data_IF_990108426210
#
_entry.id   IF_990108426210
#
_cell.length_a   1.000
_cell.length_b   1.000
_cell.length_c   1.000
_cell.angle_alpha   90.00
_cell.angle_beta   90.00
_cell.angle_gamma   90.00
#
_symmetry.space_group_name_H-M   'P 1'
#
loop_
_entity.id
_entity.type
_entity.pdbx_description
1 polymer ?
#
# COMPACT_ATOMS: atom_id res chain seq x y z
N UNK A 1 -6.99 51.20 -45.19
CA UNK A 1 -5.32 50.66 -44.36
C UNK A 1 -6.08 50.08 -43.27
N UNK A 2 -6.17 48.52 -43.46
CA UNK A 2 -6.85 48.06 -42.37
C UNK A 2 -5.97 47.39 -41.45
N UNK A 3 -5.78 47.67 -39.84
CA UNK A 3 -4.95 47.39 -38.53
C UNK A 3 -5.88 45.77 -38.46
N UNK A 4 -5.39 44.91 -38.67
CA UNK A 4 -5.73 43.89 -37.66
C UNK A 4 -4.64 43.16 -36.34
N UNK A 5 -5.94 43.66 -35.56
CA UNK A 5 -5.15 43.64 -34.04
C UNK A 5 -4.92 42.20 -33.71
N UNK A 6 -4.20 41.35 -33.67
CA UNK A 6 -4.10 39.74 -33.71
C UNK A 6 -4.03 40.38 -31.97
N UNK A 7 -5.48 39.42 -31.88
CA UNK A 7 -5.50 38.93 -30.10
C UNK A 7 -4.47 37.51 -29.69
N UNK A 8 -3.26 37.77 -29.14
CA UNK A 8 -2.67 36.70 -28.04
C UNK A 8 -3.42 36.14 -27.32
N UNK A 9 -4.00 35.23 -27.18
CA UNK A 9 -4.84 34.22 -26.24
C UNK A 9 -3.41 33.56 -25.23
N UNK A 10 -2.98 33.92 -24.36
CA UNK A 10 -2.54 33.22 -23.29
C UNK A 10 -3.13 32.49 -23.15
N UNK A 11 -2.73 30.75 -23.23
CA UNK A 11 -2.88 29.51 -22.58
C UNK A 11 -2.03 29.87 -21.53
N UNK A 12 -3.12 30.21 -20.27
CA UNK A 12 -2.29 29.60 -18.97
C UNK A 12 -3.25 27.82 -18.73
N UNK A 13 -1.35 27.50 -18.69
CA UNK A 13 -1.60 26.01 -18.72
C UNK A 13 -1.62 25.86 -16.66
N UNK A 14 -2.39 25.10 -16.34
CA UNK A 14 -2.67 25.40 -14.75
C UNK A 14 -2.20 24.09 -14.24
N UNK A 15 -0.79 23.76 -13.47
CA UNK A 15 0.07 22.21 -13.36
C UNK A 15 -1.41 21.69 -12.88
N UNK A 16 -1.61 20.84 -13.15
CA UNK A 16 -2.32 19.24 -13.10
C UNK A 16 -1.40 18.60 -12.03
N UNK A 17 -2.14 18.89 -10.50
CA UNK A 17 -1.98 19.16 -9.32
C UNK A 17 -1.71 17.21 -9.30
N UNK A 18 -0.92 16.18 -9.05
CA UNK A 18 -1.17 14.93 -8.54
C UNK A 18 -2.04 14.31 -7.48
N UNK A 19 -3.12 13.14 -8.18
CA UNK A 19 -3.70 13.60 -6.82
C UNK A 19 -3.59 11.98 -6.63
N UNK A 20 -3.45 11.57 -5.47
CA UNK A 20 -3.27 9.85 -5.19
C UNK A 20 -4.77 9.54 -5.31
N UNK A 21 -4.86 8.30 -5.46
CA UNK A 21 -6.60 7.82 -6.14
C UNK A 21 -6.58 6.76 -5.02
N UNK A 22 -6.93 8.07 -4.05
CA UNK A 22 -7.09 7.07 -2.60
C UNK A 22 -8.70 7.02 -2.47
N UNK A 23 -9.35 5.84 -1.74
CA UNK A 23 -10.52 5.91 -1.40
C UNK A 23 -10.70 5.51 0.47
N UNK A 24 -11.36 6.61 1.08
CA UNK A 24 -11.81 6.35 2.20
C UNK A 24 -12.89 5.15 2.21
N UNK A 25 -12.82 4.77 3.24
CA UNK A 25 -14.44 3.47 3.45
C UNK A 25 -15.00 4.77 4.17
N UNK A 26 -16.64 4.00 3.87
CA UNK A 26 -17.81 4.65 4.37
C UNK A 26 -17.84 4.51 5.18
N UNK A 27 -17.24 3.42 5.71
CA UNK A 27 -17.45 2.21 7.77
C UNK A 27 -15.96 1.46 7.64
N UNK A 28 -15.61 1.66 8.96
CA UNK A 28 -14.23 0.61 9.13
C UNK A 28 -14.94 -1.02 8.50
N UNK A 29 -13.68 -1.51 8.34
CA UNK A 29 -13.79 -2.97 7.89
C UNK A 29 -13.25 -3.86 9.06
N UNK A 30 -13.67 -4.71 9.77
CA UNK A 30 -13.28 -5.74 10.51
C UNK A 30 -12.19 -6.62 9.81
N UNK A 31 -10.94 -6.91 9.98
CA UNK A 31 -10.17 -7.80 10.04
C UNK A 31 -9.97 -9.18 10.59
N UNK A 32 -10.33 -9.95 9.72
CA UNK A 32 -10.01 -11.63 10.12
C UNK A 32 -9.04 -11.62 11.21
N UNK A 33 -8.45 -12.65 12.17
CA UNK A 33 -7.60 -13.14 12.57
C UNK A 33 -6.47 -13.82 11.40
N UNK A 34 -5.36 -13.49 11.49
CA UNK A 34 -4.43 -14.01 10.21
C UNK A 34 -3.07 -14.00 10.86
N UNK A 35 -2.26 -14.95 10.42
CA UNK A 35 -0.66 -15.20 10.81
C UNK A 35 0.18 -15.27 9.84
N UNK A 36 1.12 -14.58 9.52
CA UNK A 36 2.21 -14.72 8.88
C UNK A 36 3.63 -14.94 9.36
N UNK A 37 4.48 -15.17 8.60
CA UNK A 37 5.85 -15.45 9.13
C UNK A 37 6.79 -15.15 8.24
N UNK A 38 8.09 -15.07 8.41
CA UNK A 38 9.56 -14.82 7.55
C UNK A 38 10.01 -15.87 7.71
N UNK A 39 11.42 -16.08 6.89
CA UNK A 39 12.16 -17.62 7.22
C UNK A 39 13.51 -17.37 8.16
N UNK A 40 12.86 -16.11 8.58
CA UNK A 40 13.93 -15.66 10.38
C UNK A 40 12.58 -15.91 11.55
N UNK A 41 11.87 -16.40 11.44
CA UNK A 41 10.73 -17.07 12.27
C UNK A 41 10.10 -15.45 12.94
N UNK A 42 10.25 -14.28 12.12
CA UNK A 42 9.50 -13.15 12.91
C UNK A 42 8.15 -13.22 12.27
N UNK A 43 6.93 -12.73 13.32
CA UNK A 43 5.29 -13.01 13.07
C UNK A 43 4.63 -11.63 13.09
N UNK A 44 3.90 -11.80 11.95
CA UNK A 44 2.62 -10.64 11.84
C UNK A 44 1.53 -11.23 11.92
N UNK A 45 0.70 -10.62 12.87
CA UNK A 45 -0.45 -11.23 13.15
C UNK A 45 -1.47 -9.95 12.96
N UNK A 46 -3.00 -10.27 13.24
CA UNK A 46 -3.65 -8.97 13.59
C UNK A 46 -3.83 -8.56 14.28
N UNK A 47 -3.14 -8.76 15.74
CA UNK A 47 -2.40 -7.98 17.30
C UNK A 47 -1.34 -6.89 16.88
N UNK A 48 -0.57 -6.60 15.76
CA UNK A 48 0.57 -6.16 15.27
C UNK A 48 0.19 -4.83 14.26
N UNK A 49 -1.84 -4.94 14.38
CA UNK A 49 -2.20 -3.88 13.58
C UNK A 49 -2.90 -2.72 14.57
N UNK A 50 -2.35 -3.52 15.69
CA UNK A 50 -3.43 -2.44 16.91
C UNK A 50 -2.22 -1.49 17.16
N UNK A 51 -2.92 -0.35 17.86
CA UNK A 51 -1.76 1.10 18.34
C UNK A 51 -1.01 1.66 17.11
N UNK A 52 -0.84 1.06 16.22
CA UNK A 52 -0.03 1.95 14.57
C UNK A 52 -0.95 1.76 13.73
N UNK A 53 -0.41 2.90 12.77
CA UNK A 53 -1.36 2.80 11.52
C UNK A 53 -0.67 1.81 10.48
N UNK A 54 -1.13 0.66 9.75
CA UNK A 54 -0.26 0.14 9.00
C UNK A 54 -0.48 0.00 7.81
N UNK A 55 -0.01 -0.12 6.46
CA UNK A 55 -0.01 0.04 4.87
C UNK A 55 0.17 -0.98 4.89
N UNK A 56 -0.52 -2.67 4.43
CA UNK A 56 -0.71 -3.86 4.05
C UNK A 56 -0.72 -3.29 2.47
N UNK A 57 0.53 -4.50 1.95
CA UNK A 57 0.55 -4.43 0.14
C UNK A 57 0.47 -5.84 0.34
N UNK A 58 -0.19 -6.61 -0.76
CA UNK A 58 0.63 -7.96 -1.29
C UNK A 58 1.26 -7.83 -2.95
N UNK A 59 1.62 -8.66 -2.85
CA UNK A 59 2.63 -8.83 -4.19
C UNK A 59 3.61 -10.23 -4.00
N UNK A 60 4.85 -10.06 -4.72
CA UNK A 60 5.42 -11.16 -4.56
C UNK A 60 6.97 -11.35 -5.09
N UNK A 61 7.78 -11.65 -4.62
CA UNK A 61 9.60 -10.81 -4.81
C UNK A 61 9.99 -11.16 -6.07
N UNK A 62 9.60 -11.94 -7.04
CA UNK A 62 10.22 -11.53 -8.51
C UNK A 62 9.46 -11.09 -8.92
N UNK A 63 8.19 -9.98 -8.80
CA UNK A 63 7.51 -9.19 -9.51
C UNK A 63 8.86 -8.12 -10.07
N UNK A 64 8.67 -8.03 -11.10
CA UNK A 64 9.85 -7.26 -12.20
C UNK A 64 9.31 -5.54 -12.22
N UNK A 65 7.87 -4.93 -11.83
CA UNK A 65 7.76 -3.69 -12.16
C UNK A 65 7.25 -3.33 -11.05
N UNK A 66 6.05 -3.98 -10.78
CA UNK A 66 4.74 -3.09 -10.35
C UNK A 66 5.60 -2.81 -7.98
N UNK A 67 5.22 -4.04 -8.03
CA UNK A 67 6.19 -4.26 -6.77
C UNK A 67 7.28 -3.43 -5.97
N UNK A 68 8.42 -3.31 -7.33
CA UNK A 68 9.28 -2.51 -6.45
C UNK A 68 9.37 -1.06 -6.87
N UNK A 69 8.50 -0.73 -8.02
CA UNK A 69 7.69 0.73 -7.84
C UNK A 69 6.78 1.22 -6.68
N UNK A 70 5.97 0.60 -6.62
CA UNK A 70 5.25 0.83 -5.20
C UNK A 70 6.06 0.60 -3.93
N UNK A 71 6.89 -0.16 -3.80
CA UNK A 71 7.62 0.10 -2.87
C UNK A 71 7.88 1.51 -2.71
N UNK A 72 9.35 1.87 -3.29
CA UNK A 72 9.96 3.15 -3.85
C UNK A 72 8.99 4.16 -3.64
N UNK A 73 7.56 4.23 -4.16
CA UNK A 73 6.86 5.46 -3.84
C UNK A 73 6.14 5.27 -2.53
N UNK A 74 5.79 4.27 -1.73
CA UNK A 74 5.43 4.12 -0.32
C UNK A 74 6.50 4.42 0.40
N UNK A 75 7.89 4.77 0.38
CA UNK A 75 9.00 4.87 1.28
C UNK A 75 9.11 6.35 0.95
N UNK A 76 9.16 7.09 -0.09
CA UNK A 76 9.04 8.32 -0.33
C UNK A 76 8.07 9.16 0.19
N UNK A 77 6.51 8.37 0.21
CA UNK A 77 5.25 9.04 0.54
C UNK A 77 5.49 8.65 2.14
N UNK A 78 5.62 7.55 3.10
CA UNK A 78 6.09 7.95 4.12
C UNK A 78 7.03 8.63 4.92
N UNK A 79 7.95 8.92 3.82
CA UNK A 79 9.48 9.60 4.59
C UNK A 79 8.65 11.73 4.63
N UNK A 80 7.76 11.85 3.59
CA UNK A 80 6.63 13.05 3.12
C UNK A 80 5.23 13.00 4.27
N UNK A 81 5.29 11.48 5.03
CA UNK A 81 4.21 11.57 5.85
C UNK A 81 4.39 11.97 7.49
N UNK A 82 6.00 11.42 7.27
CA UNK A 82 6.48 12.38 8.94
C UNK A 82 7.02 13.39 9.18
N UNK A 83 6.68 14.48 7.97
CA UNK A 83 6.82 15.75 7.76
C UNK A 83 5.47 16.09 8.19
N UNK A 84 4.26 15.41 8.16
CA UNK A 84 2.90 16.34 8.35
C UNK A 84 2.51 15.40 9.48
N UNK A 85 2.73 14.92 10.35
CA UNK A 85 2.17 13.91 11.46
C UNK A 85 2.84 13.80 12.87
N UNK A 86 2.50 13.18 13.57
CA UNK A 86 3.38 12.90 14.99
C UNK A 86 4.35 11.44 14.33
N UNK A 87 5.61 11.12 14.82
CA UNK A 87 6.39 10.28 14.69
C UNK A 87 5.36 9.06 15.19
N UNK A 88 4.80 8.70 16.47
CA UNK A 88 3.79 7.79 16.08
C UNK A 88 2.68 7.00 15.37
N UNK A 89 2.48 8.29 14.37
CA UNK A 89 1.06 8.35 13.36
C UNK A 89 1.93 8.03 12.26
N UNK A 90 3.06 7.74 11.84
CA UNK A 90 4.04 7.41 10.74
C UNK A 90 3.62 5.90 10.25
N UNK A 91 2.63 5.73 9.30
CA UNK A 91 2.65 4.52 8.80
C UNK A 91 3.40 3.22 9.04
N UNK A 92 3.66 2.37 9.23
CA UNK A 92 4.35 1.42 9.02
C UNK A 92 3.78 0.61 7.52
N UNK A 93 4.46 -0.38 6.93
CA UNK A 93 4.53 -0.64 5.88
C UNK A 93 4.77 -2.12 5.96
N UNK A 94 3.65 -3.01 5.36
CA UNK A 94 4.25 -4.71 5.29
C UNK A 94 3.99 -5.25 3.89
N UNK A 95 4.65 -5.78 3.96
CA UNK A 95 4.64 -6.47 2.42
C UNK A 95 4.14 -7.97 2.56
N UNK A 96 2.97 -8.12 2.05
CA UNK A 96 2.56 -9.88 2.09
C UNK A 96 2.90 -10.45 0.63
N UNK A 97 3.79 -11.23 0.74
CA UNK A 97 4.10 -12.42 -0.37
C UNK A 97 2.75 -13.26 -0.46
N UNK A 98 2.52 -13.04 -1.46
CA UNK A 98 1.16 -13.96 -2.07
C UNK A 98 1.76 -15.28 -3.09
N UNK A 99 2.93 -15.68 -2.96
CA UNK A 99 3.47 -16.85 -3.45
C UNK A 99 4.61 -17.42 -2.29
N UNK A 100 4.08 -18.26 -1.46
CA UNK A 100 4.58 -18.56 -0.86
C UNK A 100 5.91 -19.64 -1.12
N UNK A 101 5.56 -20.37 -2.38
CA UNK A 101 5.80 -21.81 -2.75
C UNK A 101 7.19 -21.31 -3.26
N UNK A 102 7.37 -19.65 -3.49
CA UNK A 102 9.06 -19.49 -4.20
C UNK A 102 9.30 -18.41 -3.24
N UNK A 103 8.70 -17.52 -2.32
CA UNK A 103 9.16 -16.44 -1.66
C UNK A 103 9.85 -16.70 -0.52
N UNK A 104 8.75 -17.80 0.47
CA UNK A 104 8.77 -18.28 1.82
C UNK A 104 10.27 -18.13 2.97
N UNK A 105 11.45 -18.42 1.14
CA UNK A 105 12.91 -18.90 1.71
C UNK A 105 13.87 -17.22 1.61
N UNK A 106 12.67 -15.96 1.39
CA UNK A 106 13.72 -15.16 1.32
C UNK A 106 12.97 -13.92 1.06
N UNK A 107 11.71 -13.89 2.09
CA UNK A 107 11.06 -12.75 1.76
C UNK A 107 10.94 -11.48 2.67
N UNK A 108 12.24 -12.11 4.05
CA UNK A 108 12.31 -10.95 4.84
C UNK A 108 13.12 -9.74 4.31
N UNK A 109 13.67 -9.91 3.60
CA UNK A 109 14.53 -9.16 3.39
C UNK A 109 14.17 -7.92 1.90
N UNK A 110 13.17 -8.25 1.89
CA UNK A 110 12.64 -7.76 0.62
C UNK A 110 11.94 -6.09 0.61
N UNK A 111 11.07 -6.32 1.72
CA UNK A 111 11.29 -4.69 2.08
C UNK A 111 11.34 -3.98 2.56
N UNK A 112 12.18 -4.18 3.45
CA UNK A 112 13.96 -3.74 4.18
C UNK A 112 14.84 -3.63 3.18
N UNK A 113 14.97 -3.75 1.68
CA UNK A 113 15.40 -3.33 0.96
C UNK A 113 15.06 -1.57 0.16
N UNK A 114 13.81 -1.21 0.55
CA UNK A 114 13.28 0.17 -0.11
C UNK A 114 13.41 0.65 1.56
N UNK A 115 12.82 0.41 2.57
CA UNK A 115 13.39 0.97 3.69
C UNK A 115 13.74 -0.04 5.06
N UNK A 116 14.36 0.68 5.79
CA UNK A 116 14.53 -0.49 7.07
C UNK A 116 14.10 -1.08 7.93
N UNK A 117 12.78 -0.26 8.19
CA UNK A 117 11.69 0.04 8.86
C UNK A 117 10.63 -0.48 8.19
N UNK A 118 10.99 -1.60 6.82
CA UNK A 118 9.53 -1.67 6.09
C UNK A 118 9.93 -3.77 6.42
N UNK A 119 8.61 -4.25 6.58
CA UNK A 119 8.63 -5.65 6.78
C UNK A 119 8.57 -6.67 5.72
N UNK A 120 8.59 -7.93 5.66
CA UNK A 120 7.84 -8.87 4.83
C UNK A 120 7.62 -9.62 5.28
N UNK A 121 6.36 -10.40 5.22
CA UNK A 121 6.17 -11.61 5.57
C UNK A 121 5.22 -12.62 4.12
N UNK A 122 5.01 -13.71 4.44
CA UNK A 122 3.99 -14.87 3.82
C UNK A 122 3.43 -15.78 4.97
N UNK A 123 2.29 -16.58 4.26
CA UNK A 123 1.83 -17.66 4.97
C UNK A 123 1.17 -18.27 4.25
N UNK A 124 0.44 -19.62 4.78
CA UNK A 124 -0.27 -20.70 4.29
C UNK A 124 -1.37 -19.89 3.05
N UNK A 125 -1.40 -20.22 2.38
CA UNK A 125 -2.55 -20.33 1.14
C UNK A 125 -3.97 -19.42 1.41
N UNK A 126 -4.41 -20.72 2.81
CA UNK A 126 -5.36 -20.29 3.65
C UNK A 126 -5.69 -18.81 4.30
N UNK A 127 -4.66 -18.13 4.60
CA UNK A 127 -4.33 -17.27 5.68
C UNK A 127 -3.84 -15.86 4.52
N UNK A 128 -3.36 -16.17 3.15
CA UNK A 128 -3.13 -15.66 2.62
C UNK A 128 -4.66 -14.98 1.65
N UNK A 129 -5.55 -15.67 1.62
CA UNK A 129 -6.88 -15.71 0.56
C UNK A 129 -7.40 -14.71 1.66
N UNK A 130 -7.85 -15.33 3.35
CA UNK A 130 -8.71 -14.64 4.12
C UNK A 130 -8.52 -13.21 3.89
N UNK A 131 -7.22 -13.05 4.09
CA UNK A 131 -6.88 -11.31 3.81
C UNK A 131 -6.94 -10.61 2.81
N UNK A 132 -6.76 -11.24 2.00
CA UNK A 132 -6.93 -10.80 0.77
C UNK A 132 -8.71 -10.75 0.56
N UNK A 133 -9.37 -11.81 0.87
CA UNK A 133 -10.82 -11.29 0.77
C UNK A 133 -11.21 -9.85 1.41
N UNK A 134 -10.90 -9.98 2.91
CA UNK A 134 -11.35 -9.30 3.79
C UNK A 134 -10.57 -7.63 3.23
N UNK A 135 -9.22 -7.55 2.90
CA UNK A 135 -9.35 -6.32 2.41
C UNK A 135 -9.83 -5.83 0.57
N UNK A 136 -10.74 -6.90 -0.28
CA UNK A 136 -11.28 -6.25 -1.42
C UNK A 136 -10.08 -6.38 -2.03
N UNK A 137 -9.16 -7.20 -2.59
CA UNK A 137 -7.54 -7.38 -3.21
C UNK A 137 -8.31 -8.53 -4.19
N UNK A 138 -7.16 -8.48 -4.69
CA UNK A 138 -7.17 -10.32 -5.36
C UNK A 138 -5.37 -10.58 -5.98
N UNK A 139 -5.21 -11.72 -5.93
CA UNK A 139 -4.04 -12.35 -6.83
C UNK A 139 -4.93 -13.69 -7.49
N UNK A 140 -3.88 -13.73 -8.77
CA UNK A 140 -4.20 -15.11 -9.41
C UNK A 140 -3.20 -15.75 -9.55
N UNK A 141 -2.34 -16.95 -9.30
CA UNK A 141 -1.23 -17.88 -10.41
C UNK A 141 -1.55 -18.67 -11.51
N UNK A 142 -1.10 -17.96 -12.70
CA UNK A 142 -1.61 -18.46 -13.92
C UNK A 142 -0.90 -19.72 -14.51
N UNK A 143 -1.46 -20.24 -15.33
CA UNK A 143 -0.89 -21.87 -15.21
C UNK A 143 0.70 -22.01 -15.84
N UNK A 144 1.31 -22.88 -15.24
CA UNK A 144 3.18 -22.66 -16.06
C UNK A 144 3.23 -23.08 -17.31
N UNK A 145 4.43 -22.66 -17.53
CA UNK A 145 4.22 -22.84 -18.88
C UNK A 145 5.38 -24.28 -19.09
N UNK A 146 5.89 -24.60 -20.22
CA UNK A 146 6.35 -25.68 -20.23
C UNK A 146 8.04 -25.94 -19.57
N UNK A 147 8.38 -25.15 -19.12
CA UNK A 147 9.70 -24.79 -17.96
C UNK A 147 9.46 -24.72 -16.59
N UNK A 148 7.92 -24.87 -16.53
CA UNK A 148 7.34 -24.81 -14.91
C UNK A 148 7.39 -23.41 -14.45
N UNK A 149 7.43 -22.20 -15.15
CA UNK A 149 7.91 -21.27 -15.05
C UNK A 149 6.08 -20.48 -14.73
N UNK A 150 5.50 -19.61 -14.14
CA UNK A 150 4.30 -19.51 -13.81
C UNK A 150 4.32 -17.72 -13.86
N UNK A 151 3.34 -16.83 -13.86
CA UNK A 151 3.32 -15.44 -13.44
C UNK A 151 2.12 -15.26 -12.27
N UNK A 152 2.06 -14.06 -11.81
CA UNK A 152 1.51 -14.04 -10.55
C UNK A 152 0.30 -12.90 -11.13
N UNK A 153 -0.65 -12.60 -11.09
CA UNK A 153 -1.55 -11.35 -11.28
C UNK A 153 -2.04 -10.73 -10.19
N UNK A 154 -1.89 -9.83 -9.25
CA UNK A 154 -2.41 -9.57 -7.75
C UNK A 154 -2.65 -7.67 -8.25
N UNK A 155 -3.39 -7.14 -7.02
CA UNK A 155 -3.89 -5.84 -7.32
C UNK A 155 -2.66 -4.98 -6.77
N UNK A 156 -2.32 -3.80 -7.40
CA UNK A 156 -1.40 -3.08 -7.19
C UNK A 156 -2.10 -2.08 -6.11
N UNK A 157 -3.41 -2.41 -5.60
CA UNK A 157 -3.63 -1.11 -4.47
C UNK A 157 -2.76 -1.47 -3.20
N UNK A 158 -2.83 -1.08 -2.00
CA UNK A 158 -2.59 -1.27 -0.74
C UNK A 158 -3.70 -0.75 -0.08
N UNK A 159 -3.81 -1.49 1.49
CA UNK A 159 -4.47 -1.45 2.06
C UNK A 159 -4.12 -0.49 3.47
N UNK A 160 -5.23 0.28 3.88
CA UNK A 160 -4.42 1.45 5.09
C UNK A 160 -5.68 1.01 6.40
N UNK A 161 -4.75 0.95 7.33
CA UNK A 161 -5.16 0.17 8.28
C UNK A 161 -4.74 0.94 9.67
N UNK A 162 -5.76 1.26 10.18
CA UNK A 162 -5.51 1.85 11.35
C UNK A 162 -5.76 1.28 12.78
N UNK A 163 -5.04 2.54 14.01
CA UNK A 163 -4.97 1.75 14.98
C UNK A 163 -6.15 0.84 15.93
N UNK A 164 -6.83 0.54 15.21
CA UNK A 164 -8.27 -0.27 16.07
C UNK A 164 -7.93 -1.59 15.38
N UNK A 165 -7.15 -1.44 14.28
CA UNK A 165 -7.20 -2.69 13.61
C UNK A 165 -7.99 -2.73 12.22
N UNK A 166 -8.95 -1.96 11.87
CA UNK A 166 -9.82 -1.52 11.01
C UNK A 166 -9.33 -1.11 9.70
N UNK A 167 -9.45 -1.90 8.77
CA UNK A 167 -9.34 -1.31 7.23
C UNK A 167 -10.32 0.25 6.81
N UNK A 168 -9.53 1.23 6.65
CA UNK A 168 -10.35 2.27 6.42
C UNK A 168 -9.55 3.06 5.33
N UNK A 169 -8.80 2.73 4.29
CA UNK A 169 -8.89 3.10 2.94
C UNK A 169 -8.12 2.30 2.21
N UNK A 170 -8.33 2.51 0.68
CA UNK A 170 -7.20 1.94 -0.13
C UNK A 170 -7.04 3.08 -0.85
N UNK A 171 -5.42 2.88 -1.54
CA UNK A 171 -4.57 3.58 -2.28
C UNK A 171 -4.48 3.11 -3.61
N UNK A 172 -4.53 3.63 -4.54
CA UNK A 172 -3.98 2.83 -5.69
C UNK A 172 -2.92 3.51 -6.19
N UNK A 173 -2.25 3.29 -7.40
CA UNK A 173 -0.97 3.91 -7.95
C UNK A 173 -1.69 5.06 -8.94
N UNK A 174 -1.11 6.09 -9.32
CA UNK A 174 -0.07 6.11 -9.20
C UNK A 174 0.64 6.92 -7.83
N UNK A 175 1.66 6.37 -6.71
CA UNK A 175 1.14 6.66 -5.05
C UNK A 175 2.33 7.92 -5.45
N UNK A 176 1.86 9.34 -5.64
CA UNK A 176 2.34 10.15 -5.82
C UNK A 176 2.88 10.56 -4.75
N UNK A 177 4.06 11.34 -3.75
CA UNK A 177 4.60 11.05 -2.47
C UNK A 177 3.98 11.96 -1.45
N UNK A 178 3.64 13.50 -1.96
CA UNK A 178 3.26 14.32 -1.71
C UNK A 178 1.96 14.42 -0.97
N UNK A 179 1.03 13.59 -2.70
CA UNK A 179 -0.31 13.27 -2.54
C UNK A 179 -0.80 12.60 -1.39
N UNK A 180 0.30 11.48 -1.93
CA UNK A 180 -0.48 10.28 -0.46
C UNK A 180 -0.12 10.67 0.83
N UNK A 181 0.81 11.28 1.19
CA UNK A 181 1.25 12.08 2.61
C UNK A 181 0.17 12.76 3.31
N UNK A 182 -0.38 13.95 2.00
CA UNK A 182 -1.95 14.48 2.11
C UNK A 182 -2.86 13.58 2.40
N UNK A 183 -3.27 12.67 1.77
CA UNK A 183 -3.79 11.66 1.80
C UNK A 183 -4.49 11.19 3.30
N UNK A 184 -2.78 10.43 3.76
CA UNK A 184 -2.86 9.92 4.84
C UNK A 184 -3.12 10.88 6.17
N UNK A 185 -2.36 12.40 6.13
CA UNK A 185 -2.63 13.13 7.09
C UNK A 185 -4.25 12.87 7.66
N UNK A 186 -4.94 13.61 6.12
CA UNK A 186 -6.15 13.85 6.23
C UNK A 186 -7.00 12.82 6.44
N UNK A 187 -6.48 11.52 6.44
CA UNK A 187 -7.41 10.07 6.82
C UNK A 187 -7.15 10.02 8.50
N UNK A 188 -6.09 10.35 8.63
CA UNK A 188 -5.66 10.22 10.62
C UNK A 188 -6.54 11.35 11.17
N UNK A 189 -6.63 12.47 10.38
CA UNK A 189 -7.61 13.43 10.84
C UNK A 189 -9.12 12.94 11.27
N UNK A 190 -9.64 12.55 10.14
CA UNK A 190 -11.07 12.11 10.13
C UNK A 190 -11.18 11.04 11.19
N UNK A 191 -9.96 9.70 11.12
CA UNK A 191 -10.38 8.84 12.26
C UNK A 191 -9.96 9.59 13.47
N UNK A 192 -9.50 10.75 14.24
CA UNK A 192 -9.25 11.01 15.31
C UNK A 192 -10.85 11.49 15.82
N UNK A 193 -11.73 12.02 15.11
CA UNK A 193 -12.67 13.07 14.97
C UNK A 193 -13.55 12.03 15.26
N UNK A 194 -13.84 11.08 14.98
CA UNK A 194 -14.63 9.64 14.85
C UNK A 194 -14.52 9.06 16.17
N UNK A 195 -13.45 8.99 16.86
CA UNK A 195 -13.16 8.48 18.45
C UNK A 195 -13.59 9.56 19.46
N UNK A 196 -13.74 10.70 18.71
CA UNK A 196 -14.43 12.13 19.93
C UNK A 196 -15.62 12.11 19.54
N UNK A 197 -16.31 11.38 19.02
CA UNK A 197 -17.84 11.64 19.32
C UNK A 197 -19.00 10.35 19.74
#
# INVERSE_FOLDING_TARGET
MKKLAALLLALVATPAAAQVQGVMLDAPVELPDFGFTNELGEEFTDKDLEDQWTIVMFGFLSCPDVCPFTLGNLEAAISETGLRVRPDNVPNVVFISVDPERDAAFVSEYAKFFHPEFESFTGDREQIDTLIEATDSFYRLLKPDHTGHYEVQHSSSVSVIAPDGTLRAKLQPPFDPGATAEFLARLQITYRKELSN
#
